data_IF_308293388264
#
_entry.id   IF_308293388264
#
_cell.length_a   1.000
_cell.length_b   1.000
_cell.length_c   1.000
_cell.angle_alpha   90.00
_cell.angle_beta   90.00
_cell.angle_gamma   90.00
#
_symmetry.space_group_name_H-M   'P 1'
#
loop_
_entity.id
_entity.type
_entity.pdbx_description
1 polymer ?
#
# COMPACT_ATOMS: atom_id res chain seq x y z
N UNK A 1 2.35 -9.00 10.62
CA UNK A 1 3.09 -8.76 9.66
C UNK A 1 4.85 -9.21 10.01
N UNK A 2 4.83 -9.48 8.22
CA UNK A 2 6.20 -10.26 7.81
C UNK A 2 6.77 -9.59 6.30
N UNK A 3 7.76 -7.94 7.14
CA UNK A 3 8.47 -7.76 6.40
C UNK A 3 9.19 -8.43 6.44
N UNK A 4 9.64 -8.76 5.06
CA UNK A 4 10.29 -9.62 3.66
C UNK A 4 11.73 -9.31 4.12
N UNK A 5 12.16 -10.37 5.58
CA UNK A 5 13.82 -9.94 5.60
C UNK A 5 14.34 -11.38 4.68
N UNK A 6 15.11 -10.94 4.08
CA UNK A 6 16.69 -11.86 3.81
C UNK A 6 17.02 -11.75 4.51
N UNK A 7 17.38 -12.92 5.52
CA UNK A 7 18.41 -12.90 7.17
C UNK A 7 19.85 -12.76 6.36
N UNK A 8 20.53 -11.09 6.37
CA UNK A 8 22.21 -11.71 6.29
C UNK A 8 22.52 -12.59 7.55
N UNK A 9 23.40 -13.62 7.27
CA UNK A 9 23.94 -14.33 8.13
C UNK A 9 25.27 -13.93 8.40
N UNK A 10 25.02 -12.56 9.34
CA UNK A 10 26.12 -12.06 10.25
C UNK A 10 25.83 -11.70 11.50
N UNK A 11 25.97 -12.31 13.14
CA UNK A 11 25.59 -11.58 13.97
C UNK A 11 26.39 -10.00 14.50
N UNK A 12 25.18 -9.00 14.25
CA UNK A 12 25.09 -8.10 15.01
C UNK A 12 23.80 -7.16 14.91
N UNK A 13 23.14 -7.06 16.33
CA UNK A 13 22.31 -6.29 16.47
C UNK A 13 21.50 -5.32 15.31
N UNK A 14 20.08 -5.12 15.35
CA UNK A 14 19.38 -4.34 14.44
C UNK A 14 19.23 -4.60 13.01
N UNK A 15 17.95 -4.99 12.63
CA UNK A 15 17.71 -5.62 12.02
C UNK A 15 17.60 -4.84 10.48
N UNK A 16 18.59 -5.39 9.48
CA UNK A 16 19.07 -4.93 8.74
C UNK A 16 18.49 -5.01 7.42
N UNK A 17 17.13 -4.16 7.49
CA UNK A 17 16.00 -4.63 6.20
C UNK A 17 16.82 -3.65 4.64
N UNK A 18 16.92 -4.67 4.43
CA UNK A 18 17.51 -3.81 2.65
C UNK A 18 16.56 -5.16 1.59
N UNK A 19 16.09 -4.17 0.37
CA UNK A 19 14.87 -4.87 -0.26
C UNK A 19 15.80 -4.89 -1.65
N UNK A 20 17.01 -4.55 -1.77
CA UNK A 20 17.76 -4.29 -2.76
C UNK A 20 17.48 -3.19 -3.90
N UNK A 21 16.27 -1.84 -3.65
CA UNK A 21 15.49 -1.25 -4.73
C UNK A 21 15.83 -0.21 -3.72
N UNK A 22 16.98 0.64 -4.66
CA UNK A 22 16.98 2.51 -3.79
C UNK A 22 15.73 3.23 -4.44
N UNK A 23 14.92 2.74 -4.90
CA UNK A 23 13.51 3.30 -4.99
C UNK A 23 12.44 2.44 -5.42
N UNK A 24 11.44 3.00 -5.65
CA UNK A 24 9.82 1.69 -5.72
C UNK A 24 10.56 0.66 -6.30
N UNK A 25 10.16 -0.59 -5.85
CA UNK A 25 10.59 -1.69 -6.36
C UNK A 25 9.14 -2.45 -7.44
N UNK A 26 9.31 -3.36 -8.40
CA UNK A 26 8.43 -3.52 -8.97
C UNK A 26 7.01 -4.40 -8.13
N UNK A 27 5.97 -3.94 -8.29
CA UNK A 27 4.69 -4.52 -8.10
C UNK A 27 4.78 -6.05 -7.32
N UNK A 28 4.49 -6.51 -6.18
CA UNK A 28 4.50 -7.69 -5.91
C UNK A 28 5.32 -8.50 -5.84
N UNK A 29 6.89 -7.67 -5.74
CA UNK A 29 8.27 -8.21 -5.10
C UNK A 29 8.24 -9.15 -3.81
N UNK A 30 7.37 -8.39 -2.80
CA UNK A 30 7.08 -8.69 -1.70
C UNK A 30 6.25 -9.90 -1.92
N UNK A 31 6.12 -10.29 -0.23
CA UNK A 31 4.59 -11.41 -0.47
C UNK A 31 3.56 -10.68 0.03
N UNK A 32 2.70 -11.20 -0.25
CA UNK A 32 0.85 -10.44 -0.10
C UNK A 32 0.36 -10.53 1.10
N UNK A 33 -0.18 -9.98 1.76
CA UNK A 33 -0.78 -10.30 3.37
C UNK A 33 -2.39 -11.54 2.83
N UNK A 34 -2.83 -11.84 3.74
CA UNK A 34 -3.67 -13.21 3.75
C UNK A 34 -4.54 -12.90 3.00
N UNK A 35 -4.67 -12.04 2.61
CA UNK A 35 -5.88 -11.39 2.08
C UNK A 35 -5.53 -11.16 -0.22
N UNK A 36 -4.24 -11.38 0.10
CA UNK A 36 -3.87 -11.63 -1.44
C UNK A 36 -3.22 -9.84 -2.29
N UNK A 37 -2.99 -8.99 -1.37
CA UNK A 37 -2.95 -7.69 -1.30
C UNK A 37 -1.70 -7.92 -0.85
N UNK A 38 -0.69 -6.81 -2.20
CA UNK A 38 0.70 -6.79 -1.69
C UNK A 38 0.79 -5.26 -1.62
N UNK A 39 2.38 -4.61 -1.08
CA UNK A 39 2.68 -3.72 -0.61
C UNK A 39 1.91 -2.36 -0.07
N UNK A 40 1.41 -3.00 0.72
CA UNK A 40 0.68 -2.11 1.74
C UNK A 40 1.33 -1.49 2.86
N UNK A 41 2.58 -1.68 2.84
CA UNK A 41 3.81 -1.51 3.69
C UNK A 41 4.67 -0.64 3.28
N UNK A 42 5.16 0.23 2.47
CA UNK A 42 6.23 0.63 1.65
C UNK A 42 6.24 0.55 0.50
N UNK A 43 6.66 0.80 -0.60
CA UNK A 43 6.81 0.88 -1.94
C UNK A 43 6.65 2.35 -2.46
N UNK A 44 5.01 2.70 -2.09
CA UNK A 44 4.47 4.20 -2.38
C UNK A 44 3.35 4.16 -1.33
N UNK A 45 3.37 5.26 -0.74
CA UNK A 45 2.25 6.32 0.07
C UNK A 45 0.84 5.95 -1.16
N UNK A 46 -0.19 5.66 -0.55
CA UNK A 46 -1.00 5.93 -1.08
C UNK A 46 -1.91 7.02 -1.05
N UNK A 47 -3.01 7.35 -1.94
CA UNK A 47 -4.03 8.36 -1.56
C UNK A 47 -5.07 7.57 -1.38
N UNK A 48 -5.94 7.92 -0.24
CA UNK A 48 -7.31 7.64 0.22
C UNK A 48 -8.31 8.33 -0.13
N UNK A 49 -9.44 8.07 -0.32
CA UNK A 49 -10.84 9.38 0.10
C UNK A 49 -11.36 9.43 1.25
N UNK A 50 -10.80 9.09 2.66
CA UNK A 50 -10.98 9.16 3.39
C UNK A 50 -10.39 10.30 4.17
N UNK A 51 -10.97 11.34 5.00
CA UNK A 51 -10.88 12.19 5.80
C UNK A 51 -9.86 12.20 6.64
N UNK A 52 -8.90 13.04 7.28
CA UNK A 52 -7.94 12.58 8.58
C UNK A 52 -8.91 12.89 9.67
N UNK A 53 -9.86 13.26 9.94
CA UNK A 53 -10.59 13.00 11.47
C UNK A 53 -11.78 12.13 11.29
N UNK A 54 -11.60 10.80 10.12
CA UNK A 54 -12.51 10.14 10.09
C UNK A 54 -11.95 8.92 10.60
N UNK A 55 -12.12 8.77 11.54
CA UNK A 55 -11.08 7.59 12.52
C UNK A 55 -11.44 6.07 12.13
N UNK A 56 -12.61 6.15 11.64
CA UNK A 56 -12.81 4.75 10.85
C UNK A 56 -12.34 4.17 9.57
N UNK A 57 -11.98 5.41 9.20
CA UNK A 57 -12.24 5.40 7.33
C UNK A 57 -13.10 4.69 6.75
N UNK A 58 -14.63 5.49 6.90
CA UNK A 58 -15.72 4.84 6.42
C UNK A 58 -15.90 5.78 5.81
N UNK A 59 -16.22 5.99 4.22
CA UNK A 59 -16.34 6.74 3.39
C UNK A 59 -17.75 7.08 3.26
N UNK A 60 -18.24 8.54 3.47
CA UNK A 60 -19.62 8.72 3.28
C UNK A 60 -19.93 8.48 1.71
N UNK A 61 -21.26 8.12 1.91
CA UNK A 61 -21.55 7.80 0.16
C UNK A 61 -23.10 9.11 -0.25
N UNK A 62 -22.82 9.11 -1.26
CA UNK A 62 -23.73 9.61 -1.71
C UNK A 62 -25.44 8.52 -2.28
N UNK A 63 -26.08 9.28 -2.54
CA UNK A 63 -27.70 8.27 -2.36
C UNK A 63 -27.44 7.11 -3.85
N UNK A 64 -26.41 7.45 -5.08
CA UNK A 64 -25.87 6.38 -5.63
C UNK A 64 -24.88 5.59 -5.49
N UNK A 65 -24.42 5.88 -4.14
CA UNK A 65 -23.58 5.05 -3.75
C UNK A 65 -22.34 5.28 -4.36
N UNK A 66 -22.25 6.36 -4.76
CA UNK A 66 -20.50 6.91 -5.01
C UNK A 66 -20.23 7.25 -3.47
N UNK A 67 -18.53 7.09 -3.32
CA UNK A 67 -17.88 8.16 -2.15
C UNK A 67 -18.13 9.28 -2.10
N UNK A 68 -18.55 10.51 -0.88
CA UNK A 68 -18.02 11.94 -1.12
C UNK A 68 -17.32 11.76 -0.30
N UNK A 69 -16.25 13.28 -0.56
CA UNK A 69 -14.59 13.53 -0.03
C UNK A 69 -15.38 14.63 0.82
N UNK A 70 -15.28 14.29 1.90
CA UNK A 70 -15.81 15.81 2.96
C UNK A 70 -14.93 16.81 2.87
N UNK A 71 -15.42 18.00 2.89
CA UNK A 71 -14.25 19.08 2.38
C UNK A 71 -13.47 19.50 3.69
N UNK A 72 -12.31 18.74 3.56
CA UNK A 72 -10.79 18.81 3.60
C UNK A 72 -9.93 19.86 2.72
N UNK A 73 -9.43 20.46 3.47
CA UNK A 73 -8.12 20.96 2.86
C UNK A 73 -6.59 20.10 2.73
N UNK A 74 -7.05 19.09 3.53
CA UNK A 74 -5.97 18.15 3.36
C UNK A 74 -6.41 16.55 3.08
N UNK A 75 -5.48 16.31 1.80
CA UNK A 75 -5.86 14.71 1.46
C UNK A 75 -4.74 13.67 2.82
N UNK A 76 -5.19 12.33 2.66
CA UNK A 76 -4.70 11.26 3.37
C UNK A 76 -4.18 10.33 2.76
N UNK A 77 -2.91 9.94 2.95
CA UNK A 77 -2.02 9.17 2.42
C UNK A 77 -1.60 8.24 3.19
N UNK A 78 -1.38 6.72 2.86
CA UNK A 78 -1.38 5.45 3.53
C UNK A 78 -0.20 4.58 3.48
N UNK A 79 0.38 3.56 3.90
CA UNK A 79 1.11 2.75 3.56
C UNK A 79 2.89 2.95 3.73
N UNK A 80 3.39 3.99 3.86
CA UNK A 80 5.01 4.72 3.65
C UNK A 80 5.04 4.36 2.36
N UNK A 81 6.08 5.25 2.16
CA UNK A 81 6.93 5.32 1.10
C UNK A 81 8.65 4.54 1.11
N UNK A 82 9.27 4.31 -0.58
CA UNK A 82 10.71 3.79 -0.75
C UNK A 82 11.11 4.90 0.23
N UNK A 83 10.64 6.19 0.41
CA UNK A 83 11.34 7.18 1.05
C UNK A 83 11.41 7.19 2.49
N UNK A 84 10.59 6.44 2.97
CA UNK A 84 10.03 6.21 4.71
C UNK A 84 11.28 5.54 5.43
N UNK A 85 11.65 6.43 6.34
CA UNK A 85 12.68 6.34 7.29
C UNK A 85 11.63 5.80 8.52
N UNK A 86 10.60 6.04 8.99
CA UNK A 86 9.88 5.98 10.19
C UNK A 86 9.48 4.39 10.29
N UNK A 87 9.87 3.49 10.95
CA UNK A 87 9.25 2.49 11.35
C UNK A 87 7.10 2.69 11.19
N UNK A 88 6.81 3.49 12.56
CA UNK A 88 5.84 3.74 12.67
C UNK A 88 5.06 4.02 11.18
N UNK A 89 5.72 4.84 10.56
CA UNK A 89 5.03 4.65 9.30
C UNK A 89 4.39 3.74 7.99
N UNK A 90 4.79 2.69 8.20
CA UNK A 90 5.20 1.48 7.62
C UNK A 90 3.46 0.53 7.96
N UNK A 91 3.21 1.00 9.49
CA UNK A 91 1.97 0.35 10.09
C UNK A 91 0.83 0.95 9.30
N UNK A 92 0.05 -0.23 9.00
CA UNK A 92 -1.45 -0.48 8.45
C UNK A 92 -2.36 0.79 8.82
N UNK A 93 -2.30 1.60 10.23
CA UNK A 93 -3.14 2.44 10.93
C UNK A 93 -2.47 4.00 10.61
N UNK A 94 -1.26 3.67 10.04
CA UNK A 94 -0.69 5.21 10.51
C UNK A 94 -1.32 6.16 8.97
N UNK A 95 -1.20 6.84 9.08
CA UNK A 95 -1.93 8.52 8.40
C UNK A 95 -1.27 9.54 7.94
N UNK A 96 -0.62 9.72 7.00
CA UNK A 96 0.25 11.04 6.54
C UNK A 96 -0.65 11.74 6.30
N UNK A 97 -0.56 13.14 6.52
CA UNK A 97 -1.74 13.69 5.39
C UNK A 97 -0.52 15.08 4.99
N UNK A 98 -1.21 15.85 3.81
CA UNK A 98 -0.02 16.49 3.11
C UNK A 98 -1.64 17.47 1.76
N UNK A 99 -1.65 18.38 1.33
CA UNK A 99 -2.33 19.15 0.95
C UNK A 99 -2.63 18.63 -0.73
N UNK A 100 -3.61 18.33 -1.16
CA UNK A 100 -4.08 17.60 -2.22
C UNK A 100 -3.22 17.89 -3.65
N UNK A 101 -2.69 18.92 -3.51
CA UNK A 101 -2.18 19.34 -4.61
C UNK A 101 -0.78 19.20 -4.87
N UNK A 102 -0.69 18.97 -3.85
CA UNK A 102 1.39 18.32 -3.55
C UNK A 102 1.21 16.07 -4.17
N UNK A 103 1.91 16.61 -4.67
CA UNK A 103 2.15 14.93 -4.93
C UNK A 103 3.83 14.79 -5.19
N UNK A 104 4.67 13.59 -5.49
CA UNK A 104 5.72 13.28 -5.18
C UNK A 104 6.22 11.74 -5.74
N UNK A 105 7.35 11.27 -6.04
CA UNK A 105 7.95 10.42 -6.62
C UNK A 105 7.40 8.70 -5.50
N UNK A 106 7.08 9.38 -4.61
CA UNK A 106 6.54 8.16 -3.65
C UNK A 106 5.27 7.98 -3.40
N UNK A 107 4.36 9.28 -4.14
CA UNK A 107 3.16 9.05 -3.56
C UNK A 107 2.60 8.25 -5.30
N UNK A 108 1.36 7.20 -5.12
CA UNK A 108 0.53 6.54 -5.72
C UNK A 108 -0.94 6.32 -5.34
N UNK A 109 -1.28 5.35 -5.57
CA UNK A 109 -2.70 4.93 -5.60
C UNK A 109 -3.12 3.67 -6.28
N UNK A 110 -4.51 3.16 -5.53
CA UNK A 110 -4.58 1.95 -5.80
C UNK A 110 -6.60 1.83 -5.81
N UNK A 111 -7.23 1.38 -6.86
CA UNK A 111 -8.37 1.42 -7.51
C UNK A 111 -9.33 0.84 -6.79
N UNK A 112 -10.35 0.76 -6.45
CA UNK A 112 -11.58 0.13 -5.59
C UNK A 112 -12.42 0.25 -6.17
N UNK A 113 -12.60 -1.83 -6.76
CA UNK A 113 -14.14 -1.95 -7.31
C UNK A 113 -15.29 -2.04 -6.54
N UNK A 114 -16.53 -0.99 -6.43
CA UNK A 114 -17.61 -1.11 -5.52
C UNK A 114 -18.61 -2.14 -5.75
N UNK A 115 -19.35 -2.73 -5.96
CA UNK A 115 -20.25 -3.53 -6.34
C UNK A 115 -21.63 -2.76 -6.00
N UNK A 116 -21.84 -2.11 -6.54
CA UNK A 116 -23.52 -1.46 -6.50
C UNK A 116 -24.26 -3.11 -6.62
N UNK A 117 -24.88 -3.64 -5.71
CA UNK A 117 -25.77 -3.87 -5.13
C UNK A 117 -26.84 -3.67 -4.07
N UNK A 118 -28.15 -3.86 -4.15
CA UNK A 118 -28.50 -3.87 -3.28
C UNK A 118 -28.78 -4.54 -2.11
N UNK A 119 -28.66 -3.67 -0.54
CA UNK A 119 -27.93 -3.79 0.58
C UNK A 119 -28.71 -5.24 1.18
N UNK A 120 -28.17 -6.62 0.68
CA UNK A 120 -28.61 -7.63 1.19
C UNK A 120 -26.72 -7.22 2.23
N UNK A 121 -26.93 -6.85 3.22
CA UNK A 121 -26.03 -6.92 4.33
C UNK A 121 -24.53 -7.73 3.86
N UNK A 122 -23.79 -7.16 3.07
CA UNK A 122 -22.13 -7.53 3.29
C UNK A 122 -22.01 -7.60 4.46
N UNK A 123 -22.10 -8.14 5.92
CA UNK A 123 -21.71 -8.47 6.89
C UNK A 123 -20.37 -8.89 6.83
N UNK A 124 -19.03 -7.82 7.21
CA UNK A 124 -17.97 -8.20 7.39
C UNK A 124 -17.49 -9.29 8.07
N UNK A 125 -18.61 -9.83 8.51
CA UNK A 125 -18.32 -10.99 10.03
C UNK A 125 -18.79 -11.92 9.10
N UNK A 126 -19.37 -12.48 8.08
CA UNK A 126 -20.36 -13.12 7.72
C UNK A 126 -19.69 -14.12 7.24
N UNK A 127 -19.00 -15.52 7.45
CA UNK A 127 -17.96 -16.33 6.19
C UNK A 127 -18.21 -16.69 5.24
N UNK A 128 -19.24 -16.37 4.72
CA UNK A 128 -19.88 -16.80 3.92
C UNK A 128 -19.96 -15.37 2.62
N UNK A 129 -19.87 -14.32 3.08
CA UNK A 129 -19.16 -12.87 1.95
C UNK A 129 -18.25 -13.79 0.84
N UNK A 130 -18.01 -13.16 -0.16
CA UNK A 130 -16.73 -14.16 -1.25
C UNK A 130 -15.80 -13.26 -0.94
N UNK A 131 -15.18 -13.58 0.27
CA UNK A 131 -13.70 -13.84 0.07
C UNK A 131 -13.36 -14.86 -0.67
N UNK A 132 -13.42 -14.33 -1.48
CA UNK A 132 -12.67 -15.42 -3.07
C UNK A 132 -11.78 -14.33 -4.06
N UNK A 133 -10.68 -13.63 -3.15
CA UNK A 133 -9.72 -13.63 -4.02
C UNK A 133 -9.18 -14.72 -4.85
N UNK A 134 -9.74 -15.25 -5.71
CA UNK A 134 -8.89 -16.84 -6.56
C UNK A 134 -7.31 -16.97 -5.49
N UNK A 135 -7.40 -17.98 -5.59
CA UNK A 135 -5.92 -18.67 -5.37
C UNK A 135 -5.04 -18.17 -6.08
N UNK A 136 -4.19 -17.35 -5.52
CA UNK A 136 -2.90 -16.99 -6.65
C UNK A 136 -2.59 -18.73 -7.08
N UNK A 137 -2.69 -18.69 -8.33
CA UNK A 137 -2.05 -19.82 -8.51
C UNK A 137 -0.47 -20.40 -8.33
N UNK A 138 -0.21 -21.33 -7.44
CA UNK A 138 1.45 -21.57 -7.57
C UNK A 138 2.17 -21.79 -8.96
N UNK A 139 2.62 -21.04 -8.76
CA UNK A 139 3.54 -21.49 -10.02
C UNK A 139 3.10 -20.15 -11.95
N UNK A 140 2.05 -19.31 -11.19
CA UNK A 140 2.35 -18.22 -12.30
C UNK A 140 3.50 -17.79 -11.72
N UNK A 141 4.49 -17.85 -12.85
CA UNK A 141 6.26 -17.62 -12.99
C UNK A 141 6.05 -15.48 -12.97
N UNK A 142 6.28 -15.13 -11.83
CA UNK A 142 6.29 -13.72 -11.57
C UNK A 142 7.53 -13.22 -13.16
N UNK A 143 7.17 -12.87 -13.89
CA UNK A 143 8.39 -12.17 -15.09
C UNK A 143 9.67 -11.66 -14.39
N UNK A 144 10.70 -12.58 -14.72
CA UNK A 144 12.20 -11.88 -14.40
C UNK A 144 12.18 -10.51 -14.56
N UNK A 145 12.71 -10.14 -12.83
CA UNK A 145 12.46 -8.75 -13.25
C UNK A 145 13.76 -7.88 -14.36
N UNK A 146 13.42 -6.94 -14.98
CA UNK A 146 13.86 -6.45 -15.94
C UNK A 146 15.11 -6.02 -15.20
N UNK A 147 16.28 -6.50 -16.80
CA UNK A 147 17.85 -6.15 -16.06
C UNK A 147 17.72 -4.87 -15.24
N UNK A 148 18.67 -4.22 -14.13
CA UNK A 148 18.76 -3.30 -13.21
C UNK A 148 19.12 -1.99 -14.69
N UNK A 149 18.46 -1.14 -14.41
CA UNK A 149 18.43 0.01 -15.18
C UNK A 149 20.19 0.77 -15.15
N UNK A 150 21.20 0.73 -15.89
CA UNK A 150 22.33 1.64 -15.17
C UNK A 150 22.24 2.91 -14.34
N UNK A 151 22.72 2.98 -12.91
CA UNK A 151 22.51 3.78 -12.50
C UNK A 151 23.64 5.14 -13.04
N UNK A 152 23.17 5.73 -13.69
CA UNK A 152 24.33 7.05 -13.69
C UNK A 152 25.50 7.19 -12.71
N UNK A 153 26.83 7.65 -12.77
CA UNK A 153 27.49 7.92 -11.84
C UNK A 153 27.17 8.80 -11.12
N UNK A 154 26.90 8.74 -9.34
CA UNK A 154 26.68 10.21 -9.01
C UNK A 154 27.66 11.39 -9.16
N UNK A 155 27.65 12.64 -9.95
CA UNK A 155 28.17 13.64 -10.20
C UNK A 155 29.05 14.20 -8.44
N UNK A 156 30.73 13.47 -8.55
CA UNK A 156 30.99 14.21 -7.53
C UNK A 156 31.66 15.98 -7.94
N UNK A 157 31.59 16.75 -6.96
CA UNK A 157 31.33 18.30 -6.90
C UNK A 157 32.34 18.72 -8.19
#
# INVERSE_FOLDING_TARGET
MSIACRPTLSGAAWRAYTDDNPYTSTVGTFPANRNGIFDLSGNAQEWVYTDWKDADDIPVLSADGRPIRAASEMGVLRGGGWDTYREEALYTGFRNWIPPSKGDASTGFRVVLVRNGSAKEINPLDPASPAAVPPVVPGAAVPPAPAPVPVPPIPQN
#
